data_IF_436121728344
#
_entry.id   IF_436121728344
#
_cell.length_a   1.000
_cell.length_b   1.000
_cell.length_c   1.000
_cell.angle_alpha   90.00
_cell.angle_beta   90.00
_cell.angle_gamma   90.00
#
_symmetry.space_group_name_H-M   'P 1'
#
loop_
_entity.id
_entity.type
_entity.pdbx_description
1 polymer ?
#
# COMPACT_ATOMS: atom_id res chain seq x y z
N UNK A 1 -4.22 -14.99 -6.54
CA UNK A 1 -3.89 -13.79 -5.79
C UNK A 1 -2.52 -13.16 -5.92
N UNK A 2 -2.59 -11.77 -6.17
CA UNK A 2 -1.40 -11.60 -5.73
C UNK A 2 -0.70 -11.23 -4.15
N UNK A 3 0.24 -12.00 -4.08
CA UNK A 3 0.30 -12.05 -2.02
C UNK A 3 1.79 -11.51 -2.16
N UNK A 4 1.85 -10.44 -1.30
CA UNK A 4 3.47 -10.16 -1.21
C UNK A 4 3.60 -10.70 0.78
N UNK A 5 5.33 -11.07 0.19
CA UNK A 5 6.18 -11.22 1.18
C UNK A 5 5.05 -11.45 2.84
N UNK A 6 5.14 -10.22 2.88
CA UNK A 6 4.07 -9.58 4.79
C UNK A 6 2.93 -9.76 4.00
N UNK A 7 1.97 -10.28 3.21
CA UNK A 7 0.72 -9.90 2.89
C UNK A 7 -0.04 -8.69 2.84
N UNK A 8 0.49 -7.88 3.12
CA UNK A 8 0.68 -6.50 3.00
C UNK A 8 0.40 -5.69 1.53
N UNK A 9 -0.63 -4.85 1.48
CA UNK A 9 -0.28 -4.04 -0.33
C UNK A 9 0.96 -3.32 -0.34
N UNK A 10 0.68 -2.92 -1.46
CA UNK A 10 2.09 -2.38 -1.96
C UNK A 10 1.24 -0.82 -2.56
N UNK A 11 1.76 0.20 -2.15
CA UNK A 11 0.79 1.69 -1.93
C UNK A 11 1.80 2.97 -2.29
N UNK A 12 1.27 3.79 -3.40
CA UNK A 12 2.06 4.66 -3.23
C UNK A 12 3.03 5.11 -4.64
N UNK A 13 3.17 6.29 -4.56
CA UNK A 13 5.02 6.27 -5.88
C UNK A 13 5.79 5.33 -5.19
N UNK A 14 6.60 4.63 -6.63
CA UNK A 14 7.65 3.78 -6.62
C UNK A 14 8.49 3.93 -7.29
N UNK A 15 8.59 5.30 -8.33
CA UNK A 15 9.35 6.45 -8.96
C UNK A 15 9.14 6.97 -9.40
N UNK A 16 9.05 8.12 -9.89
CA UNK A 16 8.58 9.47 -10.72
C UNK A 16 7.63 9.05 -11.82
N UNK A 17 6.19 9.50 -11.70
CA UNK A 17 5.68 9.18 -12.88
C UNK A 17 4.79 7.70 -12.54
N UNK A 18 5.29 7.15 -11.83
CA UNK A 18 4.65 5.67 -11.37
C UNK A 18 3.78 5.53 -10.31
N UNK A 19 2.41 5.24 -9.65
CA UNK A 19 1.91 4.76 -8.79
C UNK A 19 1.30 3.93 -8.94
N UNK A 20 1.67 2.91 -7.58
CA UNK A 20 1.13 1.79 -7.41
C UNK A 20 -0.13 1.72 -6.73
N UNK A 21 -0.96 0.61 -7.07
CA UNK A 21 -1.90 0.23 -5.79
C UNK A 21 -2.03 -1.26 -6.25
N UNK A 22 -1.18 -2.69 -5.20
CA UNK A 22 -0.90 -4.01 -5.72
C UNK A 22 -0.89 -4.68 -4.88
N UNK A 23 -0.80 -6.24 -4.65
CA UNK A 23 -0.16 -6.74 -3.62
C UNK A 23 -1.34 -7.14 -2.76
N UNK A 24 -2.69 -6.78 -2.70
CA UNK A 24 -3.88 -7.12 -1.74
C UNK A 24 -4.05 -8.00 -1.21
N UNK A 25 -3.37 -9.23 -1.71
CA UNK A 25 -3.50 -10.48 -1.05
C UNK A 25 -4.38 -11.37 -0.22
N UNK A 26 -5.99 -11.17 -1.11
CA UNK A 26 -6.93 -11.27 -1.05
C UNK A 26 -8.43 -10.21 -0.40
N UNK A 27 -7.92 -9.26 -0.39
CA UNK A 27 -8.70 -9.11 0.62
C UNK A 27 -8.84 -7.11 -0.19
N UNK A 28 -8.69 -7.01 -1.52
CA UNK A 28 -8.32 -5.70 -2.03
C UNK A 28 -9.63 -5.07 -2.42
N UNK A 29 -10.76 -6.04 -2.41
CA UNK A 29 -12.30 -5.42 -2.47
C UNK A 29 -12.52 -4.62 -1.42
N UNK A 30 -12.24 -5.00 -0.73
CA UNK A 30 -12.99 -4.19 0.93
C UNK A 30 -12.33 -3.40 1.09
N UNK A 31 -11.10 -3.31 1.05
CA UNK A 31 -9.96 -1.83 0.93
C UNK A 31 -10.01 -0.79 -0.30
N UNK A 32 -10.63 -1.26 -1.52
CA UNK A 32 -10.82 -0.34 -2.48
C UNK A 32 -11.32 1.33 -2.92
N UNK A 33 -12.05 1.34 -1.75
CA UNK A 33 -13.16 2.96 -1.62
C UNK A 33 -11.55 3.72 -1.22
N UNK A 34 -11.22 3.21 0.10
CA UNK A 34 -9.84 4.02 0.60
C UNK A 34 -8.83 4.09 0.11
N UNK A 35 -8.40 2.52 -1.13
CA UNK A 35 -7.11 2.75 -1.85
C UNK A 35 -7.28 3.67 -2.78
N UNK A 36 -8.72 4.10 -3.44
CA UNK A 36 -8.69 4.73 -4.22
C UNK A 36 -8.58 6.65 -3.67
N UNK A 37 -9.14 6.94 -2.56
CA UNK A 37 -9.16 8.04 -2.68
C UNK A 37 -7.89 8.48 -2.17
N UNK A 38 -6.52 7.63 -1.12
CA UNK A 38 -5.16 7.69 -0.94
C UNK A 38 -4.33 7.79 -1.80
N UNK A 39 -4.62 7.35 -3.10
CA UNK A 39 -4.22 7.29 -4.58
C UNK A 39 -4.27 8.30 -5.01
N UNK A 40 -5.56 8.70 -5.33
CA UNK A 40 -5.83 10.42 -5.21
C UNK A 40 -5.01 11.85 -4.43
N UNK A 41 -5.24 10.98 -3.22
CA UNK A 41 -4.50 12.22 -2.26
C UNK A 41 -2.67 12.51 -2.80
N UNK A 42 -2.35 11.10 -2.75
CA UNK A 42 -1.01 11.13 -3.11
C UNK A 42 -0.66 11.90 -4.45
N UNK A 43 -1.28 11.35 -5.85
CA UNK A 43 -1.36 12.24 -7.02
C UNK A 43 -1.53 13.72 -6.69
N UNK A 44 -2.67 14.57 -6.29
CA UNK A 44 -2.85 15.72 -5.89
C UNK A 44 -2.38 16.68 -5.07
N UNK A 45 -1.21 16.07 -3.63
CA UNK A 45 -0.77 16.37 -2.68
C UNK A 45 0.24 16.10 -2.34
N UNK A 46 1.17 15.10 -3.11
CA UNK A 46 2.52 14.44 -3.21
C UNK A 46 2.48 13.73 -1.37
N UNK A 47 1.18 13.09 -0.99
CA UNK A 47 1.05 12.37 0.04
C UNK A 47 -0.41 12.20 0.40
N UNK A 48 -0.30 10.89 0.59
CA UNK A 48 -1.87 10.66 1.26
C UNK A 48 -2.37 11.57 2.62
N UNK A 49 -3.68 11.53 2.82
CA UNK A 49 -3.73 12.32 4.03
C UNK A 49 -4.46 11.90 4.85
N UNK A 50 -5.57 10.95 4.65
CA UNK A 50 -6.38 10.09 5.44
C UNK A 50 -6.18 9.05 5.65
N UNK A 51 -5.10 8.64 5.57
CA UNK A 51 -4.39 7.61 6.22
C UNK A 51 -2.82 7.67 6.07
N UNK A 52 -2.03 7.06 7.53
CA UNK A 52 -0.64 7.54 6.67
C UNK A 52 -0.75 5.76 5.85
N UNK A 53 0.25 5.82 4.61
CA UNK A 53 0.44 4.58 3.73
C UNK A 53 1.85 4.44 4.01
N UNK A 54 2.75 5.03 5.19
CA UNK A 54 4.16 4.73 4.36
C UNK A 54 4.32 3.73 5.34
N UNK A 55 3.81 2.89 6.20
CA UNK A 55 3.86 1.29 5.95
C UNK A 55 3.88 0.33 5.00
N UNK A 56 2.90 1.17 3.87
CA UNK A 56 2.59 0.09 2.59
C UNK A 56 3.74 0.64 1.56
N UNK A 57 4.71 1.17 1.77
CA UNK A 57 5.68 1.58 0.69
C UNK A 57 6.08 0.59 -0.65
N UNK A 58 6.86 0.18 -1.10
CA UNK A 58 7.74 -0.78 -1.90
C UNK A 58 9.07 -0.92 -1.02
N UNK A 59 9.54 0.51 -0.55
CA UNK A 59 10.77 0.64 0.54
C UNK A 59 11.09 -0.27 1.51
N UNK A 60 9.68 -0.48 2.15
CA UNK A 60 10.07 -1.58 3.57
C UNK A 60 10.72 -2.71 2.93
N UNK A 61 10.40 -3.25 1.73
CA UNK A 61 11.44 -4.77 1.90
C UNK A 61 12.71 -4.08 1.28
N UNK A 62 12.93 -2.97 1.11
CA UNK A 62 14.60 -2.62 0.51
C UNK A 62 15.42 -2.32 2.06
N UNK A 63 14.50 -1.97 3.40
CA UNK A 63 14.59 -1.67 4.53
C UNK A 63 14.70 -2.81 6.20
N UNK A 64 14.02 -4.35 5.26
CA UNK A 64 14.00 -4.95 5.97
C UNK A 64 12.61 -4.80 7.49
N UNK A 65 12.28 -3.87 6.66
CA UNK A 65 10.97 -3.49 7.78
C UNK A 65 9.79 -4.32 7.09
N UNK A 66 9.54 -5.96 7.15
CA UNK A 66 8.61 -6.78 6.81
C UNK A 66 7.74 -6.38 7.69
N UNK A 67 6.13 -5.56 7.00
CA UNK A 67 5.24 -5.93 8.21
C UNK A 67 4.44 -6.86 8.31
N UNK A 68 4.93 -7.63 9.38
CA UNK A 68 4.08 -9.15 9.52
C UNK A 68 2.88 -8.76 10.48
N UNK A 69 1.60 -9.09 9.35
CA UNK A 69 0.49 -9.23 9.63
C UNK A 69 0.41 -10.27 10.80
N UNK A 70 -0.03 -9.11 12.14
CA UNK A 70 -0.55 -10.28 13.68
C UNK A 70 -1.63 -10.43 13.24
N UNK A 71 -1.64 -12.04 12.78
CA UNK A 71 -3.11 -12.47 12.24
C UNK A 71 -3.87 -12.55 12.79
N UNK A 72 -5.43 -11.59 12.79
CA UNK A 72 -6.35 -11.51 13.52
C UNK A 72 -7.02 -12.90 13.63
N UNK A 73 -7.18 -13.60 15.24
CA UNK A 73 -7.97 -14.77 15.18
C UNK A 73 -9.48 -13.99 15.59
#
# INVERSE_FOLDING_TARGET
YEVTPDANPILGFVEEGLLVAAGFSGHGVQQAAMVGRLMAEEVVHGKARSLDITPFRLDRFRQGGFLKEKGIV
#
